data_IF_823453305062
#
_entry.id   IF_823453305062
#
_cell.length_a   1.000
_cell.length_b   1.000
_cell.length_c   1.000
_cell.angle_alpha   90.00
_cell.angle_beta   90.00
_cell.angle_gamma   90.00
#
_symmetry.space_group_name_H-M   'P 1'
#
loop_
_entity.id
_entity.type
_entity.pdbx_description
1 polymer ?
#
# COMPACT_ATOMS: atom_id res chain seq x y z
N UNK A 1 -3.89 -20.91 -4.24
CA UNK A 1 -3.05 -21.21 -3.12
C UNK A 1 -3.34 -19.94 -2.42
N UNK A 2 -3.44 -19.67 -0.63
CA UNK A 2 -3.21 -18.32 0.38
C UNK A 2 -2.58 -18.39 1.32
N UNK A 3 -1.21 -17.73 1.57
CA UNK A 3 -0.13 -18.04 2.35
C UNK A 3 -0.02 -16.79 2.67
N UNK A 4 0.57 -16.70 4.34
CA UNK A 4 0.44 -14.86 4.84
C UNK A 4 2.46 -15.74 5.81
N UNK A 5 2.74 -14.15 6.00
CA UNK A 5 3.92 -14.08 6.44
C UNK A 5 4.29 -13.11 7.20
N UNK A 6 5.05 -12.94 8.15
CA UNK A 6 4.74 -12.50 9.41
C UNK A 6 6.23 -11.97 10.31
N UNK A 7 6.28 -10.84 10.36
CA UNK A 7 7.67 -10.65 10.75
C UNK A 7 7.48 -11.19 12.33
N UNK A 8 9.13 -11.17 13.04
CA UNK A 8 8.88 -11.70 14.10
C UNK A 8 8.25 -10.58 15.37
N UNK A 9 7.54 -9.51 15.27
CA UNK A 9 6.69 -8.95 15.57
C UNK A 9 5.25 -9.40 15.55
N UNK A 10 5.21 -10.28 14.74
CA UNK A 10 3.88 -10.57 14.25
C UNK A 10 2.80 -9.55 13.04
N UNK A 11 3.88 -8.99 12.37
CA UNK A 11 3.00 -7.64 11.34
C UNK A 11 3.73 -8.35 10.43
N UNK A 12 2.33 -8.15 9.31
CA UNK A 12 2.15 -8.59 8.37
C UNK A 12 3.41 -8.29 7.38
N UNK A 13 4.22 -9.37 6.61
CA UNK A 13 4.84 -9.16 5.49
C UNK A 13 4.33 -9.44 3.99
N UNK A 14 3.45 -10.21 4.10
CA UNK A 14 2.95 -11.09 2.65
C UNK A 14 1.70 -11.74 2.99
N UNK A 15 1.10 -11.35 1.73
CA UNK A 15 -0.93 -12.42 2.11
C UNK A 15 -0.55 -12.45 0.01
N UNK A 16 -0.84 -13.69 -0.05
CA UNK A 16 -0.35 -14.24 -1.21
C UNK A 16 -1.72 -14.87 -1.60
N UNK A 17 -2.05 -14.10 -2.69
CA UNK A 17 -3.32 -15.09 -3.39
C UNK A 17 -3.30 -15.16 -4.61
N UNK A 18 -2.66 -16.53 -5.38
CA UNK A 18 -2.96 -16.66 -6.03
C UNK A 18 -4.01 -18.09 -7.09
N UNK A 19 -5.06 -17.41 -7.78
CA UNK A 19 -5.51 -18.72 -8.60
C UNK A 19 -4.97 -19.07 -9.51
N UNK A 20 -5.06 -20.48 -9.94
CA UNK A 20 -4.76 -20.55 -11.17
C UNK A 20 -6.27 -21.37 -11.83
N UNK A 21 -6.64 -20.68 -13.31
CA UNK A 21 -7.72 -21.16 -13.78
C UNK A 21 -7.25 -21.82 -14.97
N UNK A 22 -7.39 -23.50 -15.05
CA UNK A 22 -7.69 -24.25 -16.45
C UNK A 22 -6.29 -24.45 -17.14
N UNK A 23 -6.56 -24.95 -17.80
CA UNK A 23 -5.32 -24.75 -19.10
C UNK A 23 -5.06 -23.65 -20.11
N UNK A 24 -5.44 -22.79 -19.99
CA UNK A 24 -5.95 -21.06 -20.66
C UNK A 24 -5.49 -20.19 -19.55
N UNK A 25 -4.61 -20.01 -18.63
CA UNK A 25 -2.99 -19.21 -18.74
C UNK A 25 -3.87 -17.80 -18.39
N UNK A 26 -4.82 -17.75 -17.42
CA UNK A 26 -5.29 -16.49 -16.77
C UNK A 26 -4.79 -16.52 -15.02
N UNK A 27 -3.90 -16.59 -14.86
CA UNK A 27 -3.30 -16.26 -12.86
C UNK A 27 -4.28 -14.94 -12.66
N UNK A 28 -4.87 -15.26 -11.75
CA UNK A 28 -5.65 -14.08 -10.76
C UNK A 28 -4.55 -13.87 -9.99
N UNK A 29 -3.93 -12.57 -9.56
CA UNK A 29 -2.93 -12.35 -8.42
C UNK A 29 -3.46 -11.27 -7.42
N UNK A 30 -3.69 -11.32 -6.70
CA UNK A 30 -4.23 -10.65 -5.65
C UNK A 30 -3.48 -10.49 -4.41
N UNK A 31 -1.78 -10.22 -4.53
CA UNK A 31 -0.76 -10.67 -3.85
C UNK A 31 -1.04 -9.08 -3.06
N UNK A 32 -0.75 -8.89 -1.95
CA UNK A 32 -0.42 -7.91 -1.04
C UNK A 32 1.05 -8.05 -0.16
N UNK A 33 2.13 -7.06 -0.73
CA UNK A 33 3.75 -6.70 -0.22
C UNK A 33 3.57 -6.21 0.49
N UNK A 34 4.22 -5.75 2.44
CA UNK A 34 4.55 -4.88 2.57
C UNK A 34 6.52 -5.06 2.47
N UNK A 35 6.86 -3.73 1.96
CA UNK A 35 8.06 -3.08 1.60
C UNK A 35 7.91 -4.37 0.38
N UNK A 36 8.95 -5.48 0.58
CA UNK A 36 9.65 -6.03 -0.53
C UNK A 36 8.61 -7.77 -0.50
N UNK A 37 8.33 -8.26 1.05
CA UNK A 37 7.46 -9.11 1.67
C UNK A 37 8.19 -10.19 1.77
N UNK A 38 9.64 -9.65 2.49
CA UNK A 38 10.36 -10.46 3.11
C UNK A 38 11.04 -9.98 4.14
N UNK A 39 11.74 -8.48 3.73
CA UNK A 39 12.62 -7.73 4.87
C UNK A 39 11.73 -6.57 5.63
N UNK A 40 11.20 -6.80 7.16
CA UNK A 40 10.39 -5.88 7.85
C UNK A 40 11.18 -4.85 7.91
N UNK A 41 12.26 -4.51 7.28
CA UNK A 41 12.88 -2.72 7.44
C UNK A 41 12.60 -2.18 6.18
N UNK A 42 11.98 -2.83 5.55
CA UNK A 42 11.25 -2.46 4.01
C UNK A 42 10.10 -1.92 3.85
N UNK A 43 9.63 -2.98 4.79
CA UNK A 43 7.94 -2.76 5.45
C UNK A 43 7.72 -1.84 6.34
N UNK A 44 8.53 -1.77 7.32
CA UNK A 44 8.37 -0.82 8.43
C UNK A 44 9.35 -0.02 9.19
N UNK A 45 9.08 0.88 9.87
CA UNK A 45 10.21 1.60 10.49
C UNK A 45 10.03 0.96 12.29
N UNK A 46 10.74 1.70 13.11
CA UNK A 46 11.70 1.09 13.89
C UNK A 46 10.27 1.19 14.72
N UNK A 47 9.30 2.49 14.82
CA UNK A 47 7.96 2.26 15.87
C UNK A 47 6.93 1.70 15.22
N UNK A 48 7.26 1.23 14.04
CA UNK A 48 6.20 0.23 13.19
C UNK A 48 4.88 0.64 12.37
N UNK A 49 5.17 1.99 12.35
CA UNK A 49 4.75 2.64 10.85
C UNK A 49 5.39 2.02 9.64
N UNK A 50 3.88 1.63 8.31
CA UNK A 50 4.28 1.06 7.04
C UNK A 50 5.09 2.17 6.66
N UNK A 51 6.03 1.39 5.84
CA UNK A 51 6.83 2.15 4.76
C UNK A 51 6.66 2.30 3.88
N UNK A 52 5.96 1.00 3.11
CA UNK A 52 5.53 0.88 2.15
C UNK A 52 4.80 -0.84 1.69
N UNK A 53 3.22 -0.15 0.93
CA UNK A 53 2.98 -1.58 0.89
C UNK A 53 2.21 -1.52 -0.91
N UNK A 54 2.23 -2.59 -1.56
CA UNK A 54 1.93 -2.91 -2.91
C UNK A 54 1.17 -4.11 -2.92
N UNK A 55 0.13 -3.67 -4.16
CA UNK A 55 -0.76 -4.58 -4.09
C UNK A 55 -1.26 -5.08 -5.83
N UNK A 56 -1.42 -6.41 -5.89
CA UNK A 56 -2.37 -6.85 -7.08
C UNK A 56 -3.47 -6.87 -7.28
N UNK A 57 -4.07 -6.81 -8.62
CA UNK A 57 -5.48 -6.93 -8.91
C UNK A 57 -5.35 -7.05 -10.48
N UNK A 58 -6.74 -7.64 -10.72
CA UNK A 58 -7.53 -7.86 -12.29
C UNK A 58 -8.29 -7.15 -12.72
N UNK A 59 -7.47 -6.88 -13.80
CA UNK A 59 -9.16 -5.80 -15.02
C UNK A 59 -9.55 -6.91 -15.32
N UNK A 60 -10.44 -6.28 -16.26
CA UNK A 60 -11.95 -7.00 -16.91
C UNK A 60 -11.17 -7.76 -18.39
N UNK A 61 -9.34 -7.36 -18.38
CA UNK A 61 -9.36 -7.97 -19.53
C UNK A 61 -8.34 -9.57 -18.78
N UNK A 62 -8.66 -9.91 -18.09
CA UNK A 62 -8.13 -11.12 -17.04
C UNK A 62 -6.33 -11.27 -16.38
N UNK A 63 -5.48 -10.20 -17.05
CA UNK A 63 -4.26 -9.86 -16.49
C UNK A 63 -3.96 -9.41 -14.90
N UNK A 64 -3.31 -10.30 -14.24
CA UNK A 64 -3.10 -9.58 -12.83
C UNK A 64 -1.95 -8.26 -13.01
N UNK A 65 -2.35 -7.16 -12.61
CA UNK A 65 -1.74 -6.20 -12.50
C UNK A 65 -1.33 -5.36 -11.29
N UNK A 66 -0.37 -5.01 -11.31
CA UNK A 66 0.00 -4.03 -9.58
C UNK A 66 -0.61 -2.57 -9.94
N UNK A 67 -1.60 -2.60 -8.90
CA UNK A 67 -2.66 -1.66 -9.21
C UNK A 67 -2.33 -0.42 -7.93
N UNK A 68 -1.30 -1.19 -6.36
CA UNK A 68 -0.81 -0.12 -5.84
C UNK A 68 0.64 -0.56 -5.38
N UNK A 69 1.52 1.06 -5.13
CA UNK A 69 2.86 0.65 -4.95
C UNK A 69 2.75 2.18 -4.01
N UNK A 70 2.59 2.36 -2.86
CA UNK A 70 2.34 3.01 -1.97
C UNK A 70 3.56 3.33 -1.45
N UNK A 71 4.10 3.91 -0.87
CA UNK A 71 4.84 4.89 -0.15
C UNK A 71 4.44 5.61 1.04
N UNK A 72 4.44 5.56 2.13
CA UNK A 72 4.20 6.50 3.34
C UNK A 72 5.22 7.12 3.78
N UNK A 73 4.97 8.61 3.80
CA UNK A 73 5.84 8.70 4.99
C UNK A 73 4.88 9.42 5.98
N UNK A 74 5.73 10.02 7.60
CA UNK A 74 5.03 10.47 8.80
C UNK A 74 5.91 11.76 9.02
N UNK A 75 5.29 12.52 9.66
CA UNK A 75 6.05 13.93 10.07
C UNK A 75 6.87 13.73 11.40
N UNK A 76 8.00 14.84 11.35
CA UNK A 76 8.93 14.93 11.90
C UNK A 76 9.67 13.94 11.25
N UNK A 77 9.91 14.08 9.93
CA UNK A 77 11.51 13.08 9.60
C UNK A 77 11.37 11.57 10.29
N UNK A 78 9.72 11.11 10.00
CA UNK A 78 9.32 9.64 10.55
C UNK A 78 9.65 9.60 12.17
N UNK A 79 9.90 10.26 13.01
CA UNK A 79 9.76 10.46 14.28
C UNK A 79 8.53 10.77 14.85
N UNK A 80 7.53 10.69 14.16
CA UNK A 80 6.06 10.90 14.74
C UNK A 80 5.19 9.44 14.37
N UNK A 81 4.54 9.14 14.89
CA UNK A 81 3.07 8.26 14.37
C UNK A 81 1.90 8.83 13.35
N UNK A 82 1.68 10.05 12.91
CA UNK A 82 1.12 10.56 12.56
C UNK A 82 1.54 10.50 10.93
N UNK A 83 0.61 10.28 10.13
CA UNK A 83 1.09 10.04 8.41
C UNK A 83 0.68 11.45 7.88
N UNK A 84 2.30 11.78 7.32
CA UNK A 84 2.64 12.75 6.47
C UNK A 84 1.70 13.21 5.15
N UNK A 85 1.94 11.77 3.85
CA UNK A 85 1.27 11.68 2.59
C UNK A 85 1.61 10.23 2.65
N UNK A 86 0.79 9.96 1.55
CA UNK A 86 1.00 8.56 0.94
C UNK A 86 0.95 9.19 -0.32
N UNK A 87 2.20 8.39 -1.11
CA UNK A 87 2.61 8.84 -2.62
C UNK A 87 2.33 7.34 -2.98
N UNK A 88 1.99 7.69 -4.45
CA UNK A 88 1.97 6.23 -5.22
C UNK A 88 2.57 6.53 -6.45
N UNK A 89 3.28 5.15 -6.99
CA UNK A 89 4.59 4.53 -7.80
C UNK A 89 3.33 5.86 -9.10
N UNK A 90 4.08 6.61 -10.03
CA UNK A 90 3.50 6.73 -11.37
C UNK A 90 3.54 5.30 -12.34
N UNK A 91 3.89 4.52 -12.24
CA UNK A 91 3.45 3.24 -12.72
C UNK A 91 1.76 2.49 -12.49
N UNK A 92 1.50 3.14 -11.15
CA UNK A 92 0.17 2.56 -10.56
C UNK A 92 -0.60 3.85 -10.35
N UNK A 93 -0.47 5.14 -10.31
CA UNK A 93 -0.79 6.07 -9.99
C UNK A 93 -2.11 6.35 -11.35
N UNK A 94 -2.60 5.97 -11.77
CA UNK A 94 -3.83 5.80 -12.69
C UNK A 94 -5.29 5.01 -11.81
N UNK A 95 -6.29 5.97 -11.69
CA UNK A 95 -7.12 4.98 -11.32
C UNK A 95 -7.59 3.69 -11.81
N UNK A 96 -7.39 2.71 -10.99
CA UNK A 96 -7.90 1.11 -11.64
C UNK A 96 -9.92 0.65 -11.81
N UNK A 97 -10.46 1.96 -10.35
CA UNK A 97 -11.50 1.57 -10.04
C UNK A 97 -11.63 -0.20 -9.84
N UNK A 98 -10.67 -0.32 -8.47
CA UNK A 98 -10.36 -1.45 -8.44
C UNK A 98 -10.97 -1.46 -6.56
N UNK A 99 -10.76 -0.47 -6.22
CA UNK A 99 -10.48 -0.54 -4.45
C UNK A 99 -9.33 0.37 -4.44
N UNK A 100 -8.48 0.99 -5.56
CA UNK A 100 -7.13 1.09 -5.33
C UNK A 100 -7.29 2.25 -5.27
N UNK A 101 -5.20 3.16 -4.27
CA UNK A 101 -5.48 4.30 -4.18
C UNK A 101 -4.75 5.32 -5.42
N UNK A 102 -5.17 6.45 -5.42
CA UNK A 102 -4.26 7.32 -6.26
C UNK A 102 -4.26 8.73 -5.76
N UNK A 103 -3.05 8.88 -5.54
CA UNK A 103 -2.00 10.22 -5.27
C UNK A 103 -2.42 11.14 -5.95
N UNK A 104 -3.37 11.81 -5.32
CA UNK A 104 -4.12 13.57 -6.53
C UNK A 104 -3.33 14.73 -6.29
N UNK A 105 -2.62 14.77 -4.73
CA UNK A 105 -1.98 16.00 -4.49
C UNK A 105 -0.51 16.27 -4.76
N UNK A 106 -0.18 17.55 -4.30
CA UNK A 106 1.08 17.53 -4.43
C UNK A 106 1.97 17.81 -2.88
N UNK A 107 2.76 17.55 -2.41
CA UNK A 107 3.21 17.68 -1.04
C UNK A 107 2.85 17.00 0.09
N UNK A 108 2.23 17.74 1.08
CA UNK A 108 1.56 16.60 2.21
C UNK A 108 0.29 16.68 1.97
N UNK A 109 0.10 15.39 2.17
CA UNK A 109 -1.54 15.39 2.12
C UNK A 109 -2.56 15.77 3.53
N UNK A 110 -1.59 15.02 4.57
CA UNK A 110 -2.52 14.59 5.74
C UNK A 110 -1.95 16.20 6.94
N UNK A 111 -3.02 17.12 7.51
CA UNK A 111 -2.47 17.90 8.18
C UNK A 111 -3.25 17.67 9.69
N UNK A 112 -2.78 17.80 11.20
CA UNK A 112 -3.42 17.59 12.38
C UNK A 112 -3.23 19.00 12.74
N UNK A 113 -4.42 19.30 13.98
CA UNK A 113 -4.61 19.89 14.95
C UNK A 113 -3.81 19.66 16.17
N UNK A 114 -3.52 20.48 16.91
CA UNK A 114 -2.67 20.24 18.26
C UNK A 114 -2.99 19.07 19.34
N UNK A 115 -3.99 18.69 18.75
CA UNK A 115 -4.93 17.21 19.60
C UNK A 115 -4.65 16.44 19.26
N UNK A 116 -4.12 16.17 17.47
CA UNK A 116 -3.65 15.25 16.89
C UNK A 116 -5.53 14.55 16.38
N UNK A 117 -6.42 15.83 16.08
CA UNK A 117 -7.66 15.47 15.23
C UNK A 117 -6.81 15.46 13.47
N UNK A 118 -7.29 14.65 12.76
CA UNK A 118 -7.22 15.14 11.15
C UNK A 118 -8.04 16.15 11.02
N UNK A 119 -7.54 17.57 10.54
CA UNK A 119 -8.03 18.53 9.75
C UNK A 119 -8.23 18.90 8.21
N UNK A 120 -6.76 17.74 7.73
CA UNK A 120 -7.10 17.86 6.15
C UNK A 120 -6.52 16.70 5.59
N UNK A 121 -7.32 16.45 4.34
CA UNK A 121 -6.89 15.13 3.27
C UNK A 121 -6.86 15.37 2.37
N UNK A 122 -5.96 15.83 1.61
CA UNK A 122 -5.79 15.99 -0.04
C UNK A 122 -6.23 15.03 -0.74
N UNK A 123 -6.27 13.55 -0.58
CA UNK A 123 -6.57 12.28 -1.42
C UNK A 123 -7.98 11.90 -1.69
N UNK A 124 -8.68 12.81 -0.22
CA UNK A 124 -10.10 12.69 -0.34
C UNK A 124 -10.86 14.04 -0.32
N UNK A 125 -10.16 14.90 -0.44
CA UNK A 125 -10.43 16.69 -0.60
C UNK A 125 -10.98 16.78 0.82
N UNK A 126 -10.77 16.68 1.28
CA UNK A 126 -11.61 17.03 3.00
C UNK A 126 -10.43 18.22 3.31
#
# INVERSE_FOLDING_TARGET
>A
MFDYSYDKASRLLKADFTQKTGSFASSFNFDVLMGNGSDPTQAYDANGNIKRMQQWGVKAAGAATQIDDLTYTYLNFGASNKLQKVSESSTTNTPMGLGDFTDKSTGDDYGYDRNGNLVTDKNKHL
#
